data_IF_881373709256
#
_entry.id   IF_881373709256
#
_cell.length_a   1.000
_cell.length_b   1.000
_cell.length_c   1.000
_cell.angle_alpha   90.00
_cell.angle_beta   90.00
_cell.angle_gamma   90.00
#
_symmetry.space_group_name_H-M   'P 1'
#
loop_
_entity.id
_entity.type
_entity.pdbx_description
1 polymer ?
#
# COMPACT_ATOMS: atom_id res chain seq x y z
N UNK A 1 3.38 -7.79 -10.90
CA UNK A 1 2.11 -8.52 -11.65
C UNK A 1 0.80 -9.22 -11.24
N UNK A 2 -0.12 -8.47 -10.81
CA UNK A 2 -0.90 -9.03 -9.90
C UNK A 2 -2.13 -9.82 -10.54
N UNK A 3 -2.14 -10.94 -10.05
CA UNK A 3 -2.91 -12.10 -10.62
C UNK A 3 -4.36 -12.37 -9.88
N UNK A 4 -5.29 -12.68 -9.80
CA UNK A 4 -6.39 -13.45 -8.67
C UNK A 4 -7.24 -14.43 -9.65
N UNK A 5 -7.11 -15.53 -9.13
CA UNK A 5 -7.41 -16.70 -9.91
C UNK A 5 -9.19 -16.93 -9.40
N UNK A 6 -10.20 -16.99 -10.25
CA UNK A 6 -11.34 -16.76 -9.53
C UNK A 6 -11.76 -18.29 -9.30
N UNK A 7 -11.99 -18.79 -8.02
CA UNK A 7 -12.62 -20.54 -8.00
C UNK A 7 -13.54 -20.31 -8.50
N UNK A 8 -14.44 -21.79 -8.86
CA UNK A 8 -15.50 -21.87 -9.13
C UNK A 8 -16.95 -21.83 -7.84
N UNK A 9 -17.66 -21.08 -8.14
CA UNK A 9 -18.75 -20.65 -7.57
C UNK A 9 -18.34 -19.11 -6.56
N UNK A 10 -17.38 -18.40 -7.10
CA UNK A 10 -16.91 -17.06 -6.28
C UNK A 10 -18.07 -16.10 -7.30
N UNK A 11 -18.76 -14.85 -6.45
CA UNK A 11 -18.96 -13.91 -7.43
C UNK A 11 -18.42 -13.10 -7.45
N UNK A 12 -17.76 -12.72 -8.34
CA UNK A 12 -17.49 -11.70 -9.07
C UNK A 12 -16.88 -10.63 -8.14
N UNK A 13 -18.09 -10.18 -7.79
CA UNK A 13 -17.86 -8.56 -6.99
C UNK A 13 -16.29 -9.05 -5.95
N UNK A 14 -16.53 -10.60 -5.21
CA UNK A 14 -15.28 -10.38 -4.05
C UNK A 14 -13.91 -10.77 -4.89
N UNK A 15 -13.83 -10.87 -5.46
CA UNK A 15 -12.73 -11.41 -6.42
C UNK A 15 -11.76 -10.24 -6.69
N UNK A 16 -12.97 -8.95 -7.35
CA UNK A 16 -12.81 -7.95 -7.57
C UNK A 16 -12.14 -7.07 -6.08
N UNK A 17 -12.63 -6.93 -5.14
CA UNK A 17 -12.42 -6.88 -3.67
C UNK A 17 -11.01 -7.55 -3.49
N UNK A 18 -10.94 -8.32 -3.55
CA UNK A 18 -9.42 -8.95 -3.72
C UNK A 18 -8.13 -8.29 -4.44
N UNK A 19 -8.60 -8.49 -5.28
CA UNK A 19 -7.71 -7.47 -6.61
C UNK A 19 -7.29 -6.45 -6.27
N UNK A 20 -8.67 -5.52 -5.94
CA UNK A 20 -7.93 -4.47 -5.29
C UNK A 20 -7.14 -4.27 -4.24
N UNK A 21 -7.27 -5.13 -2.96
CA UNK A 21 -6.67 -5.22 -1.90
C UNK A 21 -5.25 -5.63 -2.04
N UNK A 22 -4.79 -6.73 -3.06
CA UNK A 22 -3.38 -6.80 -3.57
C UNK A 22 -2.81 -6.02 -4.54
N UNK A 23 -3.77 -5.04 -4.98
CA UNK A 23 -3.09 -3.77 -5.57
C UNK A 23 -2.68 -3.01 -4.98
N UNK A 24 -3.15 -2.85 -3.73
CA UNK A 24 -3.14 -1.58 -2.59
C UNK A 24 -2.30 -1.88 -1.67
N UNK A 25 -1.82 -3.41 -1.69
CA UNK A 25 -0.77 -4.16 -0.79
C UNK A 25 0.90 -4.22 -1.50
N UNK A 26 0.06 -4.34 -3.21
CA UNK A 26 1.72 -4.28 -3.74
C UNK A 26 2.17 -2.75 -3.85
N UNK A 27 1.35 -1.58 -3.33
CA UNK A 27 1.54 -0.05 -3.70
C UNK A 27 2.18 0.52 -4.99
N UNK A 28 1.53 -0.12 -6.16
CA UNK A 28 1.91 0.18 -7.50
C UNK A 28 1.49 1.57 -7.55
N UNK A 29 0.42 1.53 -7.39
CA UNK A 29 -0.05 3.28 -7.66
C UNK A 29 0.43 4.16 -6.50
N UNK A 30 0.70 3.93 -5.38
CA UNK A 30 1.89 4.60 -4.52
C UNK A 30 3.58 4.88 -5.55
N UNK A 31 3.68 3.91 -6.29
CA UNK A 31 5.02 4.08 -6.85
C UNK A 31 5.23 4.88 -7.81
N UNK A 32 3.87 4.80 -9.01
CA UNK A 32 3.85 5.27 -9.97
C UNK A 32 3.56 6.85 -9.49
N UNK A 33 2.91 7.12 -8.21
CA UNK A 33 2.55 8.31 -7.65
C UNK A 33 4.07 9.16 -7.35
N UNK A 34 4.86 8.31 -6.75
CA UNK A 34 5.78 9.06 -6.81
C UNK A 34 7.09 9.09 -7.41
N UNK A 35 7.00 8.30 -8.33
CA UNK A 35 7.74 8.13 -9.80
C UNK A 35 7.34 9.33 -11.11
N UNK A 36 6.11 10.21 -10.60
CA UNK A 36 5.35 10.87 -11.51
C UNK A 36 6.62 11.90 -11.85
N UNK A 37 7.52 12.15 -10.84
CA UNK A 37 8.22 13.83 -10.89
C UNK A 37 9.74 13.01 -10.60
N UNK A 38 10.60 13.83 -10.79
CA UNK A 38 12.03 13.45 -9.66
C UNK A 38 11.91 14.03 -8.35
N UNK A 39 12.03 13.19 -7.81
CA UNK A 39 12.25 13.55 -5.74
C UNK A 39 13.44 13.60 -5.71
N UNK A 40 14.03 14.29 -5.09
CA UNK A 40 15.46 14.98 -4.21
C UNK A 40 16.00 14.08 -3.89
N UNK A 41 16.97 13.48 -3.23
CA UNK A 41 17.73 12.66 -2.54
C UNK A 41 17.34 12.95 -0.72
N UNK A 42 17.16 14.12 -0.40
CA UNK A 42 16.99 14.44 1.05
C UNK A 42 15.40 14.51 0.78
N UNK A 43 14.59 14.74 0.03
CA UNK A 43 12.78 14.44 0.29
C UNK A 43 12.37 13.38 0.27
N UNK A 44 13.21 12.37 -0.36
CA UNK A 44 13.15 10.58 -0.12
C UNK A 44 13.69 10.36 1.34
N UNK A 45 14.43 10.75 1.46
CA UNK A 45 14.99 10.72 2.80
C UNK A 45 13.52 11.17 4.03
N UNK A 46 13.21 12.08 3.70
CA UNK A 46 12.51 12.64 4.71
C UNK A 46 10.91 12.01 4.68
N UNK A 47 10.61 11.63 3.86
CA UNK A 47 9.04 10.93 3.65
C UNK A 47 9.37 9.87 4.21
N UNK A 48 10.45 9.17 3.81
CA UNK A 48 10.33 7.46 4.41
C UNK A 48 10.68 7.75 5.96
N UNK A 49 11.44 8.66 6.58
CA UNK A 49 10.85 8.85 8.04
C UNK A 49 9.66 9.36 8.56
N UNK A 50 9.17 10.09 8.20
CA UNK A 50 7.70 10.64 8.15
C UNK A 50 6.79 9.21 8.26
N UNK A 51 7.07 8.52 7.04
CA UNK A 51 6.64 7.33 7.34
C UNK A 51 6.50 6.80 8.28
N UNK A 52 7.82 6.13 8.57
CA UNK A 52 8.14 5.12 9.78
C UNK A 52 7.77 5.98 11.15
N UNK A 53 7.60 6.99 11.33
CA UNK A 53 7.27 7.63 12.71
C UNK A 53 5.85 8.04 12.53
N UNK A 54 5.15 8.34 11.50
CA UNK A 54 3.36 7.51 11.63
C UNK A 54 3.26 6.38 12.12
N UNK A 55 3.77 4.89 11.77
CA UNK A 55 3.64 3.78 11.92
C UNK A 55 4.04 3.33 12.99
N UNK A 56 5.22 3.79 13.81
CA UNK A 56 5.58 3.74 14.68
C UNK A 56 4.64 4.67 15.98
N UNK A 57 4.15 5.69 16.18
CA UNK A 57 2.74 6.12 16.07
C UNK A 57 1.78 5.40 16.35
N UNK A 58 1.33 4.85 15.31
CA UNK A 58 -0.22 4.02 15.18
C UNK A 58 0.43 2.92 15.96
N UNK A 59 1.53 1.87 16.15
CA UNK A 59 1.78 1.04 16.76
C UNK A 59 2.09 1.21 18.17
N UNK A 60 2.37 2.33 18.89
CA UNK A 60 2.20 2.55 20.19
C UNK A 60 0.84 2.86 20.75
N UNK A 61 -0.36 3.53 19.55
CA UNK A 61 -1.70 3.88 19.94
C UNK A 61 -1.89 2.61 20.47
N UNK A 62 -1.99 1.21 19.36
CA UNK A 62 -3.14 0.03 19.36
C UNK A 62 -1.89 -0.73 20.20
N UNK A 63 -0.71 -0.61 21.04
CA UNK A 63 -0.03 -1.41 21.81
C UNK A 63 -0.82 -1.35 23.21
N UNK A 64 -1.30 -0.26 23.46
CA UNK A 64 -2.02 0.13 25.11
C UNK A 64 -3.75 -0.22 25.00
N UNK A 65 -4.29 -1.13 23.72
CA UNK A 65 -5.52 -1.56 23.74
C UNK A 65 -5.84 -2.81 23.63
#
# INVERSE_FOLDING_TARGET
MTEVRLRKGESIDRALRRLKKKIDREGTLKEVRNHRHFEKPSEKRRRKEKAARFAAMLSARYAEM
#
